data_IF_626500237823
#
_entry.id   IF_626500237823
#
_cell.length_a   1.000
_cell.length_b   1.000
_cell.length_c   1.000
_cell.angle_alpha   90.00
_cell.angle_beta   90.00
_cell.angle_gamma   90.00
#
_symmetry.space_group_name_H-M   'P 1'
#
loop_
_entity.id
_entity.type
_entity.pdbx_description
1 polymer ?
#
# COMPACT_ATOMS: atom_id res chain seq x y z
N UNK A 1 -19.87 -35.99 -12.80
CA UNK A 1 -21.16 -36.65 -13.88
C UNK A 1 -21.96 -35.15 -13.86
N UNK A 2 -22.29 -34.72 -12.82
CA UNK A 2 -22.79 -33.08 -12.85
C UNK A 2 -21.56 -32.49 -13.68
N UNK A 3 -21.18 -32.11 -13.08
CA UNK A 3 -20.21 -31.16 -13.84
C UNK A 3 -19.78 -31.18 -14.67
N UNK A 4 -19.48 -32.12 -15.65
CA UNK A 4 -19.45 -32.91 -17.17
C UNK A 4 -20.30 -32.80 -18.03
N UNK A 5 -22.02 -32.43 -17.79
CA UNK A 5 -23.37 -32.85 -18.53
C UNK A 5 -23.31 -31.16 -18.41
N UNK A 6 -22.92 -30.41 -17.04
CA UNK A 6 -22.84 -28.75 -16.91
C UNK A 6 -21.90 -28.42 -18.63
N UNK A 7 -20.45 -28.75 -18.37
CA UNK A 7 -19.65 -28.71 -19.59
C UNK A 7 -20.34 -28.78 -20.81
N UNK A 8 -20.77 -29.99 -21.30
CA UNK A 8 -21.20 -30.20 -22.42
C UNK A 8 -22.80 -29.23 -22.63
N UNK A 9 -23.12 -29.07 -21.77
CA UNK A 9 -24.77 -28.21 -21.74
C UNK A 9 -24.24 -26.50 -22.50
N UNK A 10 -22.91 -26.14 -21.56
CA UNK A 10 -21.92 -25.13 -22.18
C UNK A 10 -21.90 -25.16 -22.99
N UNK A 11 -21.67 -25.82 -24.09
CA UNK A 11 -20.66 -26.20 -25.45
C UNK A 11 -19.25 -26.59 -25.33
N UNK A 12 -18.93 -27.09 -24.18
CA UNK A 12 -17.51 -26.98 -23.89
C UNK A 12 -17.06 -28.72 -24.99
N UNK A 13 -16.14 -28.47 -25.99
CA UNK A 13 -15.78 -29.78 -26.98
C UNK A 13 -15.56 -30.90 -25.90
N UNK A 14 -16.01 -32.49 -26.51
CA UNK A 14 -15.56 -33.33 -26.23
C UNK A 14 -13.84 -34.09 -25.60
N UNK A 15 -12.97 -33.33 -26.60
CA UNK A 15 -11.72 -33.09 -26.03
C UNK A 15 -11.37 -32.13 -24.32
N UNK A 16 -11.98 -30.87 -24.26
CA UNK A 16 -12.23 -30.37 -22.85
C UNK A 16 -12.36 -31.04 -21.83
N UNK A 17 -13.99 -31.42 -22.09
CA UNK A 17 -14.58 -32.93 -20.73
C UNK A 17 -13.80 -33.68 -20.07
N UNK A 18 -12.83 -34.16 -21.36
CA UNK A 18 -12.19 -35.48 -21.16
C UNK A 18 -10.80 -35.03 -20.57
N UNK A 19 -10.12 -33.67 -20.81
CA UNK A 19 -9.07 -33.16 -20.20
C UNK A 19 -9.94 -32.70 -18.52
N UNK A 20 -10.68 -32.42 -17.82
CA UNK A 20 -11.23 -31.69 -17.05
C UNK A 20 -11.39 -33.07 -16.36
N UNK A 21 -12.19 -33.85 -16.99
CA UNK A 21 -12.38 -35.58 -16.57
C UNK A 21 -11.05 -36.13 -15.76
N UNK A 22 -10.02 -35.91 -16.88
CA UNK A 22 -8.62 -37.26 -16.55
C UNK A 22 -8.30 -36.60 -15.12
N UNK A 23 -7.70 -34.81 -15.06
CA UNK A 23 -7.25 -33.77 -14.25
C UNK A 23 -8.28 -34.59 -12.89
N UNK A 24 -9.69 -34.25 -12.43
CA UNK A 24 -10.49 -34.68 -11.12
C UNK A 24 -10.07 -36.11 -11.27
N UNK A 25 -10.44 -37.41 -12.12
CA UNK A 25 -9.57 -38.31 -12.23
C UNK A 25 -8.54 -39.13 -11.18
N UNK A 26 -7.08 -38.20 -11.86
CA UNK A 26 -6.08 -38.87 -11.75
C UNK A 26 -5.66 -37.73 -10.77
N UNK A 27 -6.43 -37.14 -9.64
CA UNK A 27 -6.00 -36.62 -8.65
C UNK A 27 -6.35 -37.21 -7.20
N UNK A 28 -4.80 -37.51 -6.84
CA UNK A 28 -4.54 -38.29 -5.12
C UNK A 28 -4.24 -37.26 -4.62
N UNK A 29 -4.11 -37.13 -3.16
CA UNK A 29 -3.35 -36.65 -1.96
C UNK A 29 -2.81 -37.40 -1.28
N UNK A 30 -2.01 -37.10 -0.38
CA UNK A 30 -1.52 -37.46 1.17
C UNK A 30 -1.64 -36.25 2.24
N UNK A 31 -1.78 -37.18 3.34
CA UNK A 31 -2.23 -35.89 4.77
C UNK A 31 -0.97 -36.36 5.16
N UNK A 32 -0.34 -35.01 6.26
CA UNK A 32 0.93 -35.25 6.84
C UNK A 32 0.22 -35.37 8.15
N UNK A 33 0.49 -37.07 8.64
CA UNK A 33 0.42 -36.88 10.12
C UNK A 33 1.70 -36.95 10.83
N UNK A 34 1.70 -36.38 11.97
CA UNK A 34 2.87 -35.82 12.79
C UNK A 34 4.24 -35.81 11.78
N UNK A 35 4.86 -35.36 10.62
CA UNK A 35 5.22 -34.90 9.89
C UNK A 35 5.54 -35.60 9.17
N UNK A 36 5.14 -37.05 8.64
CA UNK A 36 5.19 -37.83 7.85
C UNK A 36 3.86 -37.65 7.00
N UNK A 37 3.87 -37.83 5.29
CA UNK A 37 2.91 -38.24 4.37
C UNK A 37 2.22 -39.54 4.91
N UNK A 38 0.68 -39.40 5.07
CA UNK A 38 -0.21 -41.09 4.98
C UNK A 38 0.06 -41.70 3.35
N UNK A 39 -0.31 -42.83 3.28
CA UNK A 39 -0.45 -43.01 1.89
C UNK A 39 -1.55 -42.34 0.53
N UNK A 40 -1.51 -42.01 -0.49
CA UNK A 40 -1.92 -41.74 -0.91
C UNK A 40 -3.51 -41.88 -1.33
N UNK A 41 -4.54 -41.62 -1.34
CA UNK A 41 -5.60 -41.57 -1.98
C UNK A 41 -6.53 -40.47 -2.51
N UNK A 42 -7.26 -41.02 -3.31
CA UNK A 42 -8.14 -40.55 -4.22
C UNK A 42 -9.35 -40.09 -3.90
N UNK A 43 -9.54 -38.74 -4.74
CA UNK A 43 -10.57 -38.23 -4.42
C UNK A 43 -11.83 -38.00 -5.36
N UNK A 44 -12.85 -38.52 -4.29
CA UNK A 44 -14.46 -39.07 -5.25
C UNK A 44 -15.05 -38.06 -5.55
N UNK A 45 -14.67 -36.45 -4.59
CA UNK A 45 -15.48 -35.81 -4.73
C UNK A 45 -15.12 -34.26 -4.06
N UNK A 46 -15.15 -33.21 -4.66
CA UNK A 46 -14.43 -32.10 -4.12
C UNK A 46 -13.32 -31.43 -5.14
N UNK A 47 -12.95 -30.34 -5.51
CA UNK A 47 -11.82 -30.05 -5.85
C UNK A 47 -10.77 -29.50 -5.35
N UNK A 48 -9.46 -29.34 -5.66
CA UNK A 48 -8.23 -29.19 -4.79
C UNK A 48 -8.00 -28.11 -4.54
N UNK A 49 -8.13 -27.55 -3.05
CA UNK A 49 -7.90 -26.21 -2.75
C UNK A 49 -6.52 -25.51 -2.50
N UNK A 50 -6.32 -24.19 -3.67
CA UNK A 50 -4.91 -24.11 -4.39
C UNK A 50 -4.99 -24.49 -6.07
N UNK A 51 -6.04 -25.38 -6.74
CA UNK A 51 -5.87 -25.74 -7.72
C UNK A 51 -6.05 -24.53 -9.22
N UNK A 52 -5.69 -23.97 -9.70
CA UNK A 52 -5.70 -22.86 -10.37
C UNK A 52 -7.54 -23.20 -11.03
N UNK A 53 -7.62 -24.37 -11.58
CA UNK A 53 -8.95 -24.00 -12.68
C UNK A 53 -10.53 -24.43 -11.32
N UNK A 54 -10.05 -25.09 -10.03
CA UNK A 54 -11.22 -25.55 -9.49
C UNK A 54 -12.25 -24.25 -8.80
N UNK A 55 -11.65 -22.70 -9.08
CA UNK A 55 -12.44 -21.93 -8.83
C UNK A 55 -13.29 -21.49 -10.14
N UNK A 56 -12.86 -21.56 -11.00
CA UNK A 56 -13.44 -21.57 -12.59
C UNK A 56 -14.74 -22.53 -12.82
N UNK A 57 -14.47 -23.82 -12.69
CA UNK A 57 -15.16 -24.73 -12.41
C UNK A 57 -16.52 -24.67 -11.52
N UNK A 58 -15.88 -24.59 -10.34
CA UNK A 58 -17.23 -23.54 -9.35
C UNK A 58 -18.15 -22.92 -9.93
N UNK A 59 -17.49 -21.70 -10.24
CA UNK A 59 -18.55 -20.78 -11.00
C UNK A 59 -19.31 -21.66 -11.96
N UNK A 60 -19.07 -22.43 -13.23
CA UNK A 60 -19.93 -22.87 -13.44
C UNK A 60 -20.84 -23.88 -13.05
N UNK A 61 -20.78 -24.51 -12.45
CA UNK A 61 -21.69 -25.14 -11.12
C UNK A 61 -22.56 -24.10 -10.59
N UNK A 62 -22.02 -23.00 -10.35
CA UNK A 62 -23.02 -21.92 -9.63
C UNK A 62 -23.86 -21.49 -10.52
N UNK A 63 -23.11 -21.41 -11.91
CA UNK A 63 -24.16 -20.13 -12.75
C UNK A 63 -24.99 -21.30 -13.16
N UNK A 64 -25.17 -23.14 -13.12
CA UNK A 64 -26.18 -24.02 -13.11
C UNK A 64 -27.27 -23.03 -11.87
N UNK A 65 -27.16 -22.99 -11.14
CA UNK A 65 -27.65 -22.51 -9.67
C UNK A 65 -28.89 -21.18 -10.28
N UNK A 66 -27.83 -20.48 -11.09
CA UNK A 66 -28.44 -18.71 -11.12
C UNK A 66 -29.49 -19.18 -12.50
N UNK A 67 -29.56 -19.99 -13.25
CA UNK A 67 -30.16 -20.01 -14.11
C UNK A 67 -31.30 -21.13 -13.79
N UNK A 68 -31.08 -22.30 -13.01
CA UNK A 68 -32.40 -22.65 -12.23
C UNK A 68 -33.30 -21.80 -11.41
N UNK A 69 -32.82 -21.16 -11.15
CA UNK A 69 -33.20 -19.91 -9.66
C UNK A 69 -33.98 -18.44 -10.51
N UNK A 70 -33.43 -18.63 -11.83
CA UNK A 70 -33.59 -17.47 -12.82
C UNK A 70 -34.90 -17.88 -12.89
N UNK A 71 -35.11 -19.01 -13.83
CA UNK A 71 -36.40 -19.41 -14.28
C UNK A 71 -37.88 -19.82 -13.33
N UNK A 72 -37.15 -20.19 -12.09
CA UNK A 72 -38.12 -19.74 -10.95
C UNK A 72 -39.01 -18.35 -10.63
N UNK A 73 -37.99 -17.61 -10.51
CA UNK A 73 -38.25 -16.00 -10.85
C UNK A 73 -38.80 -15.57 -11.84
N UNK A 74 -39.01 -15.85 -13.15
CA UNK A 74 -39.52 -15.98 -14.57
C UNK A 74 -40.87 -16.30 -14.42
N UNK A 75 -40.78 -17.51 -14.24
CA UNK A 75 -42.23 -18.17 -14.11
C UNK A 75 -43.19 -17.87 -12.90
N UNK A 76 -42.56 -17.19 -11.82
CA UNK A 76 -43.65 -16.49 -10.61
C UNK A 76 -43.39 -16.94 -10.11
N UNK A 77 -42.66 -18.12 -8.98
CA UNK A 77 -42.92 -18.82 -8.55
C UNK A 77 -41.91 -18.45 -6.99
N UNK A 78 -41.21 -17.20 -7.59
CA UNK A 78 -40.21 -16.68 -6.50
C UNK A 78 -40.47 -15.52 -6.73
N UNK A 79 -40.85 -14.59 -5.83
CA UNK A 79 -40.65 -12.92 -5.89
C UNK A 79 -39.81 -12.21 -5.22
N UNK A 80 -39.05 -11.67 -6.44
CA UNK A 80 -37.99 -11.21 -5.98
C UNK A 80 -38.42 -9.49 -5.71
N UNK A 81 -37.27 -8.81 -5.38
CA UNK A 81 -37.14 -7.20 -5.07
C UNK A 81 -36.90 -6.57 -5.84
N UNK A 82 -38.31 -5.69 -6.37
CA UNK A 82 -38.11 -5.20 -7.90
C UNK A 82 -37.67 -3.21 -6.96
N UNK A 83 -36.02 -2.93 -7.57
CA UNK A 83 -35.40 -1.90 -7.26
C UNK A 83 -36.16 -0.84 -8.24
N UNK A 84 -36.20 -1.46 -9.49
CA UNK A 84 -36.95 0.00 -10.53
C UNK A 84 -37.70 -0.88 -11.11
N UNK A 85 -38.27 -0.03 -12.35
CA UNK A 85 -39.22 -1.01 -13.46
C UNK A 85 -38.57 -1.79 -14.40
N UNK A 86 -37.42 -2.01 -14.94
CA UNK A 86 -36.29 -2.66 -15.41
C UNK A 86 -34.59 -3.61 -14.37
N UNK A 87 -35.54 -4.23 -13.23
CA UNK A 87 -34.57 -4.61 -11.98
C UNK A 87 -35.26 -5.04 -10.65
N UNK A 88 -35.52 -6.73 -11.29
CA UNK A 88 -35.76 -7.42 -10.05
C UNK A 88 -34.43 -8.34 -9.72
N UNK A 89 -34.19 -8.06 -7.92
CA UNK A 89 -33.30 -8.28 -7.30
C UNK A 89 -33.98 -10.04 -7.03
N UNK A 90 -33.13 -10.93 -7.10
CA UNK A 90 -34.15 -12.17 -6.43
C UNK A 90 -32.35 -12.84 -6.24
N UNK A 91 -31.26 -12.55 -6.79
CA UNK A 91 -30.51 -13.74 -5.79
C UNK A 91 -28.98 -12.76 -6.27
N UNK A 92 -27.99 -13.39 -5.82
CA UNK A 92 -26.51 -12.55 -5.82
C UNK A 92 -25.39 -13.58 -5.62
N UNK A 93 -24.43 -14.12 -6.24
CA UNK A 93 -23.76 -15.20 -5.53
C UNK A 93 -22.33 -14.59 -6.03
N UNK A 94 -20.92 -14.51 -4.91
CA UNK A 94 -19.81 -14.10 -4.94
C UNK A 94 -19.09 -15.30 -4.37
N UNK A 95 -18.11 -16.32 -5.63
CA UNK A 95 -17.72 -17.50 -5.53
C UNK A 95 -18.87 -18.47 -4.29
N UNK A 96 -18.55 -18.69 -3.18
CA UNK A 96 -19.08 -19.65 -2.34
C UNK A 96 -20.17 -19.07 -1.82
N UNK A 97 -19.92 -17.66 -1.55
CA UNK A 97 -21.40 -17.15 -0.73
C UNK A 97 -22.55 -16.60 -1.83
N UNK A 98 -23.78 -16.77 -1.20
CA UNK A 98 -24.83 -17.06 -1.88
C UNK A 98 -25.85 -16.03 -1.13
N UNK A 99 -26.40 -15.30 -1.57
CA UNK A 99 -27.59 -14.32 -1.19
C UNK A 99 -28.95 -14.50 -1.70
N UNK A 100 -29.94 -15.02 -1.02
CA UNK A 100 -31.61 -14.61 -1.43
C UNK A 100 -32.07 -13.81 -1.19
N UNK A 101 -32.52 -12.58 -2.05
CA UNK A 101 -33.83 -11.63 -1.79
C UNK A 101 -35.09 -11.46 -2.71
N UNK A 102 -36.03 -11.78 -1.74
CA UNK A 102 -36.97 -11.53 -1.94
C UNK A 102 -38.04 -11.49 -1.06
N UNK A 103 -39.40 -10.81 -1.42
CA UNK A 103 -40.88 -10.51 -0.43
C UNK A 103 -40.69 -11.85 0.51
N UNK A 104 -41.31 -10.96 1.18
CA UNK A 104 -41.22 -11.78 2.87
C UNK A 104 -42.87 -12.94 2.88
N UNK A 105 -42.55 -14.34 2.25
CA UNK A 105 -43.62 -14.90 2.25
C UNK A 105 -43.47 -16.23 2.28
N UNK A 106 -44.57 -17.50 2.43
CA UNK A 106 -43.85 -18.38 3.24
C UNK A 106 -43.98 -19.37 1.96
N UNK A 107 -44.35 -18.87 0.98
CA UNK A 107 -44.40 -19.39 -0.64
C UNK A 107 -42.73 -19.02 -1.05
N UNK A 108 -42.33 -18.09 -0.88
CA UNK A 108 -40.71 -18.21 -1.42
C UNK A 108 -40.04 -18.70 -0.30
N UNK A 109 -40.06 -18.81 0.85
CA UNK A 109 -39.30 -19.54 1.37
C UNK A 109 -39.44 -20.70 1.27
N UNK A 110 -40.17 -21.38 1.32
CA UNK A 110 -40.59 -22.70 0.77
C UNK A 110 -40.65 -23.13 -0.76
N UNK A 111 -40.55 -22.07 -1.58
CA UNK A 111 -39.14 -22.19 -3.22
C UNK A 111 -38.16 -21.96 -3.10
N UNK A 112 -37.50 -21.63 -2.02
CA UNK A 112 -35.96 -21.28 -2.01
C UNK A 112 -35.65 -22.78 -1.57
N UNK A 113 -36.24 -23.12 -0.03
CA UNK A 113 -35.85 -24.54 0.14
C UNK A 113 -35.73 -26.01 -1.23
N UNK A 114 -36.80 -25.95 -2.11
CA UNK A 114 -37.26 -26.76 -2.86
C UNK A 114 -36.06 -26.98 -3.91
N UNK A 115 -35.78 -25.23 -4.29
CA UNK A 115 -34.72 -25.06 -5.72
C UNK A 115 -33.58 -25.64 -4.89
N UNK A 116 -33.27 -25.23 -3.74
CA UNK A 116 -32.21 -25.43 -3.16
C UNK A 116 -31.25 -27.11 -2.67
N UNK A 117 -32.36 -27.79 -2.29
CA UNK A 117 -32.66 -29.58 -2.42
C UNK A 117 -32.37 -30.04 -3.52
N UNK A 118 -32.89 -29.87 -4.82
CA UNK A 118 -33.31 -29.85 -6.08
C UNK A 118 -32.04 -29.79 -6.62
N UNK A 119 -30.63 -28.68 -6.14
CA UNK A 119 -29.53 -28.18 -6.86
C UNK A 119 -29.02 -29.38 -5.72
N UNK A 120 -28.70 -29.40 -4.91
CA UNK A 120 -28.09 -30.48 -3.57
C UNK A 120 -28.24 -31.83 -4.21
N UNK A 121 -29.53 -32.05 -4.56
CA UNK A 121 -29.04 -33.57 -5.02
C UNK A 121 -28.91 -33.73 -6.62
N UNK A 122 -28.83 -32.95 -7.61
CA UNK A 122 -28.45 -32.97 -8.73
C UNK A 122 -26.67 -32.61 -8.61
N UNK A 123 -26.32 -31.40 -7.77
CA UNK A 123 -24.88 -30.94 -7.89
C UNK A 123 -23.84 -31.69 -6.82
N UNK A 124 -24.93 -32.17 -5.68
CA UNK A 124 -23.54 -32.83 -4.31
C UNK A 124 -23.22 -31.57 -3.33
N UNK A 125 -22.50 -30.78 -4.01
CA UNK A 125 -22.59 -29.20 -2.73
C UNK A 125 -23.66 -28.99 -1.95
N UNK A 126 -23.47 -29.29 -0.69
CA UNK A 126 -24.21 -29.29 0.16
C UNK A 126 -24.38 -28.11 1.12
N UNK A 127 -25.72 -27.25 1.16
CA UNK A 127 -25.57 -26.05 2.20
C UNK A 127 -25.25 -25.99 3.52
N UNK A 128 -24.46 -25.47 4.02
CA UNK A 128 -24.05 -25.18 5.23
C UNK A 128 -24.95 -24.33 5.99
N UNK A 129 -26.01 -25.11 6.74
CA UNK A 129 -26.91 -24.58 7.23
C UNK A 129 -26.51 -23.73 8.49
N UNK A 130 -25.64 -24.30 8.88
CA UNK A 130 -25.41 -23.36 10.37
C UNK A 130 -24.64 -22.29 10.24
N UNK A 131 -23.41 -21.99 9.04
CA UNK A 131 -23.20 -20.61 8.72
C UNK A 131 -24.57 -20.53 7.92
N UNK A 132 -25.20 -20.26 7.14
CA UNK A 132 -27.00 -19.74 6.59
C UNK A 132 -27.38 -19.43 7.51
N UNK A 133 -27.81 -17.71 6.98
CA UNK A 133 -28.76 -17.26 7.95
C UNK A 133 -30.01 -16.50 7.23
N UNK A 134 -31.08 -16.17 7.96
CA UNK A 134 -31.89 -15.40 7.28
C UNK A 134 -32.37 -14.20 8.06
N UNK A 135 -32.76 -12.81 7.32
CA UNK A 135 -32.97 -11.59 7.94
C UNK A 135 -34.12 -11.47 7.69
N UNK A 136 -35.25 -10.47 8.04
CA UNK A 136 -36.79 -9.99 7.64
C UNK A 136 -36.33 -8.59 8.12
N UNK A 137 -36.39 -8.09 6.88
CA UNK A 137 -36.75 -6.54 7.23
C UNK A 137 -38.37 -6.18 6.66
N UNK A 138 -38.10 -5.10 8.26
CA UNK A 138 -39.50 -4.42 8.87
C UNK A 138 -40.62 -5.95 8.71
N UNK A 139 -40.20 -7.24 9.40
CA UNK A 139 -40.61 -7.84 10.07
C UNK A 139 -40.59 -8.49 11.42
N UNK A 140 -41.54 -8.87 12.22
CA UNK A 140 -41.29 -9.13 13.05
C UNK A 140 -40.51 -10.18 13.53
N UNK A 141 -39.87 -10.12 14.42
CA UNK A 141 -39.04 -11.28 14.89
C UNK A 141 -39.32 -12.63 15.28
N UNK A 142 -40.91 -12.25 15.53
CA UNK A 142 -41.78 -14.19 15.90
C UNK A 142 -41.86 -14.69 14.24
N UNK A 143 -42.04 -14.33 12.95
CA UNK A 143 -42.52 -14.82 11.95
C UNK A 143 -40.54 -14.92 11.22
N UNK A 144 -40.01 -14.31 11.66
CA UNK A 144 -38.39 -14.62 11.19
C UNK A 144 -37.70 -15.77 11.76
N UNK A 145 -38.20 -15.96 13.54
CA UNK A 145 -37.84 -17.02 13.85
C UNK A 145 -38.39 -18.14 13.54
N UNK A 146 -39.55 -18.27 13.29
CA UNK A 146 -40.39 -18.90 12.85
C UNK A 146 -39.94 -19.84 11.13
N UNK A 147 -39.45 -18.97 10.35
CA UNK A 147 -38.82 -19.15 9.21
C UNK A 147 -37.59 -19.79 9.08
N UNK A 148 -36.42 -19.40 10.17
CA UNK A 148 -35.16 -19.70 10.56
C UNK A 148 -35.42 -21.31 10.86
N UNK A 149 -36.38 -21.60 11.94
CA UNK A 149 -36.36 -23.41 12.29
C UNK A 149 -36.80 -23.82 11.00
N UNK A 150 -37.79 -22.91 10.09
CA UNK A 150 -38.10 -23.76 8.98
C UNK A 150 -36.72 -24.18 8.18
N UNK A 151 -36.10 -23.38 7.37
CA UNK A 151 -35.11 -23.10 7.06
C UNK A 151 -33.79 -24.39 7.83
N UNK A 152 -33.96 -24.54 8.93
CA UNK A 152 -33.04 -24.49 9.55
C UNK A 152 -31.53 -23.85 9.67
N UNK A 153 -31.54 -22.63 9.74
CA UNK A 153 -30.49 -21.58 9.32
C UNK A 153 -30.75 -20.40 11.11
N UNK A 154 -29.73 -19.59 11.05
CA UNK A 154 -29.54 -18.85 12.40
C UNK A 154 -30.30 -17.49 11.73
N UNK A 155 -30.72 -16.99 12.76
CA UNK A 155 -31.48 -15.39 12.53
C UNK A 155 -30.50 -14.18 12.25
N UNK A 156 -29.79 -13.62 11.40
CA UNK A 156 -29.35 -12.61 11.34
C UNK A 156 -30.10 -11.44 11.62
N UNK A 157 -29.33 -10.34 12.48
CA UNK A 157 -29.34 -8.94 13.26
C UNK A 157 -28.80 -8.06 12.07
N UNK A 158 -29.43 -6.84 12.27
CA UNK A 158 -29.03 -5.78 11.50
C UNK A 158 -27.53 -4.76 12.59
N UNK A 159 -27.03 -4.07 12.51
CA UNK A 159 -25.91 -4.53 11.44
C UNK A 159 -24.67 -5.49 11.10
N UNK A 160 -24.46 -5.85 9.74
CA UNK A 160 -23.34 -7.25 10.07
C UNK A 160 -23.00 -7.30 8.60
N UNK A 161 -21.48 -7.77 8.89
CA UNK A 161 -20.25 -7.91 7.73
C UNK A 161 -20.96 -8.80 6.53
N UNK A 162 -20.60 -8.17 5.70
CA UNK A 162 -20.96 -8.72 3.88
C UNK A 162 -19.81 -8.65 3.03
N UNK A 163 -19.05 -9.78 2.78
CA UNK A 163 -17.75 -9.50 1.58
C UNK A 163 -16.72 -8.25 2.60
N UNK A 164 -16.66 -8.35 3.58
CA UNK A 164 -15.26 -7.50 4.57
C UNK A 164 -16.09 -5.89 4.81
N UNK A 165 -17.69 -5.77 4.50
CA UNK A 165 -18.14 -4.22 4.65
C UNK A 165 -19.27 -4.39 5.20
N UNK A 166 -19.50 -3.68 6.16
CA UNK A 166 -20.55 -3.68 6.95
C UNK A 166 -21.94 -3.15 6.29
N UNK A 167 -22.71 -3.89 6.45
CA UNK A 167 -24.55 -3.73 5.64
C UNK A 167 -25.51 -3.30 6.90
N UNK A 168 -26.26 -2.49 6.70
CA UNK A 168 -27.17 -1.72 7.30
C UNK A 168 -26.67 -0.73 8.43
N UNK A 169 -25.34 -0.43 8.43
CA UNK A 169 -24.38 0.73 9.41
C UNK A 169 -24.94 2.03 8.62
N UNK A 170 -24.97 3.03 8.98
CA UNK A 170 -24.74 4.55 8.30
C UNK A 170 -23.02 4.46 7.82
N UNK A 171 -22.99 4.53 6.68
CA UNK A 171 -21.22 4.58 6.54
C UNK A 171 -21.23 6.19 6.53
N UNK A 172 -22.29 7.09 6.34
CA UNK A 172 -21.78 8.33 6.49
C UNK A 172 -21.06 9.17 8.10
N UNK A 173 -21.76 7.67 8.82
CA UNK A 173 -20.66 8.07 10.48
C UNK A 173 -19.78 7.30 10.67
N UNK A 174 -18.54 8.29 11.78
CA UNK A 174 -17.40 7.87 12.01
C UNK A 174 -17.38 6.68 12.66
N UNK A 175 -18.31 6.57 13.84
CA UNK A 175 -18.12 4.90 13.68
C UNK A 175 -18.21 3.83 13.17
N UNK A 176 -18.91 4.05 11.94
CA UNK A 176 -18.95 2.67 11.58
C UNK A 176 -17.40 2.59 10.37
N UNK A 177 -16.98 3.43 10.52
CA UNK A 177 -15.53 3.32 9.74
C UNK A 177 -14.44 2.69 10.60
N UNK A 178 -14.62 2.72 12.00
CA UNK A 178 -13.69 2.46 13.25
C UNK A 178 -13.00 1.09 12.66
N UNK A 179 -14.08 0.00 12.35
CA UNK A 179 -13.49 -1.36 12.17
C UNK A 179 -12.18 -1.16 11.08
N UNK A 180 -12.32 -0.49 9.57
CA UNK A 180 -12.00 -0.29 9.04
C UNK A 180 -10.04 0.37 9.53
N UNK A 181 -10.54 1.84 10.06
CA UNK A 181 -9.61 1.90 10.29
C UNK A 181 -8.65 0.55 11.38
N UNK A 182 -9.47 0.19 12.46
CA UNK A 182 -8.48 -0.32 12.94
C UNK A 182 -7.97 -1.93 12.38
N UNK A 183 -8.20 -2.16 11.01
CA UNK A 183 -8.01 -3.25 10.19
C UNK A 183 -6.79 -2.46 10.38
N UNK A 184 -6.90 -1.29 9.14
CA UNK A 184 -5.40 -0.53 9.26
C UNK A 184 -4.32 -0.67 10.16
N UNK A 185 -4.71 0.05 11.21
CA UNK A 185 -4.02 -0.22 11.85
C UNK A 185 -3.09 -1.29 12.86
N UNK A 186 -3.72 -2.16 12.81
CA UNK A 186 -3.79 -3.68 12.92
C UNK A 186 -2.54 -4.54 12.32
N UNK A 187 -2.94 -3.78 10.85
CA UNK A 187 -1.94 -4.61 9.76
C UNK A 187 -0.62 -3.80 9.91
N UNK A 188 -0.17 -2.60 9.99
CA UNK A 188 0.76 -1.68 10.54
C UNK A 188 1.32 -2.02 11.47
N UNK A 189 0.92 -2.25 12.47
CA UNK A 189 1.50 -2.88 14.06
C UNK A 189 2.08 -4.06 13.50
N UNK A 190 1.47 -5.00 12.65
CA UNK A 190 2.08 -6.33 12.96
C UNK A 190 3.15 -6.50 11.51
N UNK A 191 3.29 -6.10 10.64
CA UNK A 191 4.65 -5.26 10.21
C UNK A 191 5.92 -5.40 10.45
N UNK A 192 6.72 -6.31 10.96
CA UNK A 192 8.37 -5.65 11.13
C UNK A 192 8.93 -4.43 10.46
N UNK A 193 8.23 -3.30 10.61
CA UNK A 193 9.08 -2.10 9.70
C UNK A 193 10.40 -2.09 10.62
N UNK A 194 10.93 -2.61 11.40
CA UNK A 194 12.60 -2.20 11.92
C UNK A 194 13.14 -3.15 10.74
N UNK A 195 12.59 -4.36 10.15
CA UNK A 195 13.47 -4.95 9.05
C UNK A 195 13.18 -5.01 7.61
N UNK A 196 12.08 -3.56 7.40
CA UNK A 196 11.87 -3.23 5.96
C UNK A 196 12.99 -1.98 5.68
N UNK A 197 13.41 -2.05 4.44
CA UNK A 197 13.57 -0.65 3.59
C UNK A 197 13.15 0.26 3.30
N UNK A 198 13.66 1.90 3.32
CA UNK A 198 12.51 2.74 2.72
C UNK A 198 11.60 2.20 1.95
N UNK A 199 12.13 2.03 0.82
CA UNK A 199 11.46 1.01 -0.53
C UNK A 199 10.25 0.24 -0.03
N UNK A 200 10.83 -0.79 0.69
CA UNK A 200 9.69 -1.62 1.54
C UNK A 200 8.56 -1.82 2.05
N UNK A 201 8.92 -0.20 2.93
CA UNK A 201 8.02 0.28 4.10
C UNK A 201 6.95 1.60 3.27
N UNK A 202 7.06 2.17 2.17
CA UNK A 202 7.12 2.52 1.04
C UNK A 202 5.62 1.80 0.60
N UNK A 203 6.24 1.19 -0.24
CA UNK A 203 5.39 -0.10 -1.08
C UNK A 203 4.61 -0.86 0.08
N UNK A 204 4.67 -1.42 1.18
CA UNK A 204 3.93 -1.42 2.49
C UNK A 204 2.56 -0.79 2.73
N UNK A 205 3.12 0.70 2.66
CA UNK A 205 2.23 1.88 3.25
C UNK A 205 1.28 1.95 1.98
N UNK A 206 1.57 2.04 0.51
CA UNK A 206 1.02 1.63 -0.31
C UNK A 206 0.22 0.90 -0.65
N UNK A 207 0.75 -0.32 -0.40
CA UNK A 207 -0.39 -1.18 -0.35
C UNK A 207 -1.58 -1.43 1.13
N UNK A 208 -1.57 -1.31 2.54
CA UNK A 208 -1.97 -0.93 3.32
C UNK A 208 -3.10 -0.20 3.40
N UNK A 209 -2.23 1.33 3.15
CA UNK A 209 -3.53 2.29 3.35
C UNK A 209 -4.43 2.55 1.86
N UNK A 210 -4.06 2.19 0.99
CA UNK A 210 -4.31 2.08 -0.45
C UNK A 210 -5.27 0.76 -0.52
N UNK A 211 -4.98 -0.47 -0.56
CA UNK A 211 -6.16 -1.20 -0.50
C UNK A 211 -6.95 -1.42 0.46
N UNK A 212 -6.52 -1.50 1.53
CA UNK A 212 -7.33 -1.41 2.61
C UNK A 212 -9.06 -0.45 2.43
N UNK A 213 -8.44 0.78 2.85
CA UNK A 213 -9.86 1.54 2.74
C UNK A 213 -10.07 2.23 1.26
N UNK A 214 -9.28 1.76 0.61
CA UNK A 214 -9.86 2.24 -1.20
C UNK A 214 -11.09 1.30 -1.44
N UNK A 215 -11.39 0.09 -0.81
CA UNK A 215 -12.29 -0.84 -1.06
C UNK A 215 -13.72 -0.08 -0.38
N UNK A 216 -13.65 0.61 0.48
CA UNK A 216 -14.75 0.85 1.40
C UNK A 216 -15.03 2.51 0.94
N UNK A 217 -13.99 2.86 0.20
CA UNK A 217 -14.12 4.46 -0.34
C UNK A 217 -14.64 4.42 -1.78
N UNK A 218 -14.61 3.23 -2.01
CA UNK A 218 -14.96 3.44 -3.91
C UNK A 218 -16.73 2.88 -3.70
N UNK A 219 -17.39 2.73 -2.32
CA UNK A 219 -18.39 2.03 -1.99
C UNK A 219 -19.14 3.61 -1.49
N UNK A 220 -18.64 4.39 -0.54
CA UNK A 220 -19.31 5.09 0.06
C UNK A 220 -18.35 6.25 0.58
N UNK A 221 -19.07 7.41 0.49
CA UNK A 221 -18.41 8.68 1.03
C UNK A 221 -17.93 8.51 1.92
N UNK A 222 -16.52 9.02 2.44
CA UNK A 222 -15.60 9.21 3.62
C UNK A 222 -15.96 10.33 4.21
N UNK A 223 -16.36 10.17 5.64
CA UNK A 223 -16.33 11.36 6.03
C UNK A 223 -15.15 11.99 6.61
N UNK A 224 -14.79 13.35 6.68
CA UNK A 224 -13.77 13.95 6.39
C UNK A 224 -12.80 14.14 8.16
N UNK A 225 -13.63 13.36 9.30
CA UNK A 225 -13.26 13.21 10.19
C UNK A 225 -12.08 11.83 9.85
N UNK A 226 -12.79 10.81 9.01
CA UNK A 226 -12.30 10.00 9.19
C UNK A 226 -10.82 10.43 8.30
N UNK A 227 -11.05 10.83 6.80
CA UNK A 227 -9.92 11.02 6.34
C UNK A 227 -8.61 11.77 7.26
N UNK A 228 -8.87 12.77 7.59
CA UNK A 228 -7.87 13.20 8.66
C UNK A 228 -7.30 12.15 9.99
N UNK A 229 -8.22 10.96 9.95
CA UNK A 229 -7.12 10.07 10.59
C UNK A 229 -6.78 9.33 9.93
N UNK A 230 -7.04 8.86 9.02
CA UNK A 230 -6.31 8.08 8.15
C UNK A 230 -4.98 8.73 7.46
N UNK A 231 -5.09 10.19 7.43
CA UNK A 231 -3.77 11.15 6.71
C UNK A 231 -3.16 10.81 8.12
N UNK A 232 -3.52 11.40 9.40
CA UNK A 232 -2.45 10.81 10.45
C UNK A 232 -1.89 10.15 11.15
N UNK A 233 -2.38 8.49 10.72
CA UNK A 233 -1.54 7.28 10.50
C UNK A 233 -0.69 6.93 10.19
N UNK A 234 -0.71 7.87 8.06
CA UNK A 234 -0.29 7.81 7.10
C UNK A 234 1.57 8.44 7.46
N UNK A 235 0.77 9.98 8.40
CA UNK A 235 2.21 11.10 8.58
C UNK A 235 2.65 10.62 10.11
N UNK A 236 1.96 10.11 11.18
CA UNK A 236 2.98 9.28 12.04
C UNK A 236 4.08 8.26 11.57
N UNK A 237 3.52 7.66 10.96
CA UNK A 237 4.28 6.24 10.32
C UNK A 237 5.70 6.85 9.54
N UNK A 238 5.36 8.18 8.87
CA UNK A 238 6.26 9.00 7.98
C UNK A 238 6.75 9.37 8.95
N UNK A 239 6.58 10.83 10.00
CA UNK A 239 7.51 10.61 11.30
C UNK A 239 7.94 9.96 11.70
N UNK A 240 7.96 8.39 12.46
CA UNK A 240 8.37 7.54 12.56
C UNK A 240 9.26 6.78 11.62
N UNK A 241 9.44 6.62 10.39
CA UNK A 241 9.98 6.30 9.52
C UNK A 241 11.46 7.51 9.44
N UNK A 242 10.89 8.67 8.87
CA UNK A 242 12.25 9.44 9.50
C UNK A 242 12.94 9.84 11.03
N UNK A 243 12.34 9.71 11.82
CA UNK A 243 12.88 9.57 13.07
C UNK A 243 13.74 8.52 13.34
N UNK A 244 13.57 7.35 12.81
CA UNK A 244 13.87 5.88 12.87
C UNK A 244 15.05 6.10 12.38
N UNK A 245 15.15 6.59 11.03
CA UNK A 245 16.55 6.73 10.01
C UNK A 245 17.44 8.42 10.21
N UNK A 246 16.87 9.14 11.18
CA UNK A 246 17.03 10.40 10.90
C UNK A 246 17.71 10.87 12.77
N UNK A 247 17.28 10.08 13.23
CA UNK A 247 17.08 10.30 14.85
C UNK A 247 16.15 11.46 14.98
N UNK A 248 16.05 11.94 16.22
CA UNK A 248 14.71 12.89 16.88
C UNK A 248 15.46 14.18 15.76
N UNK A 249 16.39 14.46 15.60
CA UNK A 249 16.82 15.67 15.35
C UNK A 249 17.85 15.65 14.42
N UNK A 250 17.70 14.49 13.14
CA UNK A 250 18.33 14.66 11.36
C UNK A 250 19.36 14.35 11.55
N UNK A 251 19.99 14.47 12.62
CA UNK A 251 21.44 13.85 13.29
C UNK A 251 22.39 14.78 12.20
N UNK A 252 22.14 15.92 12.20
CA UNK A 252 23.02 17.16 11.17
C UNK A 252 24.68 17.18 11.15
N UNK A 253 25.09 16.88 13.07
CA UNK A 253 25.86 17.58 13.80
C UNK A 253 26.92 16.25 14.53
N UNK A 254 26.43 15.18 14.51
CA UNK A 254 27.12 14.20 15.08
C UNK A 254 28.33 13.53 14.25
N UNK A 255 29.53 13.90 14.77
CA UNK A 255 30.13 12.81 14.25
C UNK A 255 30.48 11.58 15.38
N UNK A 256 30.41 10.52 14.94
CA UNK A 256 30.40 9.40 15.14
C UNK A 256 29.44 7.97 15.30
N UNK A 257 29.60 7.20 14.73
CA UNK A 257 28.69 6.16 14.98
C UNK A 257 29.05 4.96 13.46
N UNK A 258 29.39 3.91 13.67
CA UNK A 258 29.11 3.30 12.56
C UNK A 258 27.92 2.47 12.36
N UNK A 259 27.02 3.37 11.96
CA UNK A 259 25.79 2.75 11.55
C UNK A 259 25.23 2.92 9.85
N UNK A 260 24.88 1.85 9.32
CA UNK A 260 24.67 1.41 7.84
C UNK A 260 24.51 2.68 6.86
N UNK A 261 25.45 3.00 5.84
CA UNK A 261 25.41 4.23 4.89
C UNK A 261 23.95 4.72 4.72
N UNK A 262 23.33 5.73 5.19
CA UNK A 262 22.11 6.10 5.11
C UNK A 262 21.85 6.84 3.62
N UNK A 263 21.05 7.11 3.38
CA UNK A 263 20.77 8.07 1.94
C UNK A 263 21.42 9.14 2.87
N UNK A 264 21.32 9.92 3.42
CA UNK A 264 21.39 10.82 3.99
C UNK A 264 22.81 11.05 4.56
N UNK A 265 24.11 9.71 4.52
CA UNK A 265 25.54 9.82 4.47
C UNK A 265 25.47 10.03 3.16
N UNK A 266 25.04 9.60 2.37
CA UNK A 266 25.78 9.49 0.81
C UNK A 266 24.74 11.14 0.57
N UNK A 267 23.94 11.48 0.83
CA UNK A 267 23.73 13.37 0.69
C UNK A 267 25.02 14.16 0.87
N UNK A 268 25.47 14.14 2.52
CA UNK A 268 26.26 14.53 2.98
C UNK A 268 27.87 14.20 2.45
N UNK A 269 28.14 12.85 1.95
CA UNK A 269 29.30 12.59 1.07
C UNK A 269 28.90 13.02 -0.35
N UNK A 270 28.01 12.92 -0.38
CA UNK A 270 27.52 13.78 -2.05
C UNK A 270 27.81 15.57 -2.17
N UNK A 271 27.48 16.02 -0.83
CA UNK A 271 28.17 17.59 -0.49
C UNK A 271 29.55 17.80 -0.41
N UNK A 272 29.74 16.81 0.14
CA UNK A 272 31.56 16.79 0.29
C UNK A 272 32.18 16.80 -1.18
N UNK A 273 31.36 15.55 -2.14
CA UNK A 273 31.92 15.36 -3.22
C UNK A 273 31.66 16.87 -3.90
N UNK A 274 30.73 17.67 -3.63
CA UNK A 274 30.47 18.51 -4.83
C UNK A 274 31.47 20.14 -3.96
N UNK A 275 31.71 19.99 -2.93
CA UNK A 275 32.86 21.06 -2.42
C UNK A 275 34.33 20.94 -2.88
N UNK A 276 34.39 19.50 -2.73
CA UNK A 276 35.74 19.29 -4.06
C UNK A 276 35.74 19.61 -5.18
N UNK A 277 34.96 19.62 -6.09
CA UNK A 277 34.59 20.20 -7.36
C UNK A 277 34.02 21.99 -7.57
N UNK A 278 34.35 22.30 -6.27
CA UNK A 278 34.34 23.70 -6.11
C UNK A 278 32.61 24.60 -5.95
N UNK A 279 31.53 23.50 -5.85
CA UNK A 279 30.43 23.63 -5.12
C UNK A 279 30.04 23.16 -3.90
N UNK A 280 29.87 24.98 -3.42
CA UNK A 280 29.83 24.75 -1.62
C UNK A 280 28.49 25.14 -1.42
N UNK A 281 27.90 24.26 -1.13
CA UNK A 281 26.27 24.24 -1.33
C UNK A 281 25.93 24.56 -0.10
N UNK A 282 26.67 24.86 1.10
CA UNK A 282 26.47 25.81 1.79
C UNK A 282 26.33 26.96 2.18
N UNK A 283 26.77 27.54 1.19
CA UNK A 283 27.23 28.72 0.82
C UNK A 283 25.84 29.74 0.43
N UNK A 284 24.86 28.88 -0.13
CA UNK A 284 23.47 29.29 -0.76
C UNK A 284 22.48 29.06 0.28
N UNK A 285 22.86 28.52 1.97
CA UNK A 285 22.42 28.44 2.93
C UNK A 285 22.24 29.92 3.81
N UNK A 286 21.52 30.34 4.75
CA UNK A 286 21.18 31.64 5.69
C UNK A 286 20.84 30.93 6.97
N UNK A 287 21.23 30.87 7.84
CA UNK A 287 20.29 31.22 8.94
C UNK A 287 19.79 32.11 9.43
N UNK A 288 18.08 31.83 9.81
CA UNK A 288 17.20 32.95 9.63
C UNK A 288 16.70 32.80 11.69
N UNK A 289 17.34 33.84 12.56
CA UNK A 289 16.98 33.30 13.57
C UNK A 289 15.83 33.78 14.14
N UNK A 290 15.19 32.84 14.82
CA UNK A 290 14.11 32.18 15.03
C UNK A 290 14.44 32.51 16.72
N UNK A 291 13.90 30.97 17.62
CA UNK A 291 14.33 31.29 18.97
C UNK A 291 15.55 31.30 19.71
N UNK A 292 16.50 31.00 18.51
CA UNK A 292 17.91 31.21 18.82
C UNK A 292 18.59 30.03 19.64
N UNK A 293 17.63 28.61 20.01
CA UNK A 293 18.16 27.71 20.52
C UNK A 293 19.15 26.78 19.56
N UNK A 294 19.55 26.69 18.71
CA UNK A 294 19.89 26.00 17.63
C UNK A 294 21.21 26.73 17.26
N UNK A 295 21.31 27.88 17.80
CA UNK A 295 22.41 28.79 16.70
C UNK A 295 24.31 28.73 17.97
N UNK A 296 24.97 28.52 16.84
CA UNK A 296 26.31 28.25 17.31
C UNK A 296 26.36 29.99 17.06
N UNK A 297 27.03 31.03 17.89
CA UNK A 297 27.19 32.43 17.61
C UNK A 297 28.08 32.19 16.94
N UNK A 298 29.11 32.35 17.37
CA UNK A 298 30.34 32.56 17.09
C UNK A 298 30.31 31.42 15.64
N UNK A 299 30.14 30.46 15.17
CA UNK A 299 30.28 28.78 14.43
C UNK A 299 29.58 29.34 13.25
N UNK A 300 27.89 29.89 13.46
CA UNK A 300 27.53 29.57 11.91
C UNK A 300 27.39 30.75 11.68
N UNK A 301 27.13 30.67 10.21
CA UNK A 301 26.61 31.74 8.73
C UNK A 301 25.64 32.92 8.98
N UNK A 302 25.81 34.36 9.81
CA UNK A 302 24.90 34.91 9.99
C UNK A 302 24.13 35.79 8.56
N UNK A 303 23.18 35.96 8.40
CA UNK A 303 22.58 36.57 7.70
C UNK A 303 23.39 38.44 7.25
N UNK A 304 23.95 38.20 6.22
CA UNK A 304 24.90 39.45 5.58
C UNK A 304 26.22 39.64 6.52
N UNK A 305 26.59 38.87 7.36
CA UNK A 305 28.01 38.85 8.01
C UNK A 305 28.99 37.79 7.90
N UNK A 306 28.53 36.79 7.28
CA UNK A 306 29.46 35.37 7.14
C UNK A 306 29.39 34.46 8.13
N UNK A 307 31.16 33.76 8.88
CA UNK A 307 31.03 33.44 10.09
C UNK A 307 31.84 34.66 10.43
N UNK A 308 31.08 34.93 12.46
CA UNK A 308 31.84 35.78 12.84
C UNK A 308 33.45 35.67 13.88
N UNK A 309 33.58 33.89 13.29
CA UNK A 309 34.92 33.46 14.35
C UNK A 309 36.07 34.20 13.31
N UNK A 310 35.95 34.01 11.70
CA UNK A 310 36.48 34.90 11.09
C UNK A 310 36.75 36.07 10.75
N UNK A 311 35.32 36.90 10.28
CA UNK A 311 35.72 38.02 10.84
C UNK A 311 36.33 38.75 12.07
N UNK A 312 36.08 38.13 13.26
CA UNK A 312 36.66 38.43 14.79
C UNK A 312 37.45 37.62 15.16
N UNK A 313 38.85 36.98 14.27
CA UNK A 313 39.35 36.01 15.03
C UNK A 313 40.26 36.14 16.80
N UNK A 314 40.15 37.11 16.70
CA UNK A 314 41.17 37.61 18.53
C UNK A 314 40.08 37.70 18.96
N UNK A 315 38.99 37.86 18.78
CA UNK A 315 37.76 38.31 19.95
C UNK A 315 37.76 36.64 20.23
N UNK A 316 37.48 36.16 19.23
CA UNK A 316 36.84 34.73 19.16
C UNK A 316 38.36 33.82 20.17
N UNK A 317 39.53 34.11 19.69
CA UNK A 317 40.72 33.17 20.70
C UNK A 317 40.89 33.29 21.77
N UNK A 318 40.31 34.82 22.16
CA UNK A 318 40.17 35.49 23.97
C UNK A 318 38.72 34.80 24.71
N UNK A 319 37.88 34.41 23.80
CA UNK A 319 36.51 34.47 24.38
C UNK A 319 36.51 32.80 25.77
N UNK A 320 36.55 32.72 26.35
CA UNK A 320 36.11 31.16 27.41
C UNK A 320 34.92 30.73 27.42
N UNK A 321 34.04 31.36 27.08
CA UNK A 321 32.52 31.10 27.04
C UNK A 321 31.65 30.82 25.98
N UNK A 322 32.24 29.85 24.67
CA UNK A 322 31.97 30.45 23.47
C UNK A 322 30.28 29.78 22.97
N UNK A 323 30.16 28.97 24.20
CA UNK A 323 28.05 28.86 24.14
C UNK A 323 27.49 29.18 24.93
N UNK A 324 27.74 29.73 26.03
CA UNK A 324 27.11 30.25 26.69
C UNK A 324 26.50 32.02 26.79
N UNK A 325 27.07 32.95 25.90
CA UNK A 325 27.14 34.15 25.09
C UNK A 325 25.81 34.54 24.84
N UNK A 326 25.33 33.66 24.11
CA UNK A 326 24.31 34.42 23.09
C UNK A 326 22.72 34.04 24.10
N UNK A 327 22.92 33.19 24.76
CA UNK A 327 21.49 33.35 26.12
C UNK A 327 21.99 35.19 26.57
N UNK A 328 23.12 35.18 26.64
CA UNK A 328 23.46 36.55 28.09
C UNK A 328 23.42 37.62 27.04
N UNK A 329 23.70 37.66 25.60
CA UNK A 329 23.49 38.55 24.63
C UNK A 329 21.70 39.12 24.43
N UNK A 330 20.99 37.87 24.95
CA UNK A 330 19.75 38.01 24.57
C UNK A 330 18.86 38.65 25.33
N UNK A 331 19.74 38.63 26.94
CA UNK A 331 19.19 38.77 27.84
C UNK A 331 19.45 40.27 28.24
N UNK A 332 21.17 40.55 27.87
CA UNK A 332 21.14 42.40 27.56
C UNK A 332 20.67 43.03 26.18
N UNK A 333 20.13 42.36 25.39
CA UNK A 333 19.00 42.93 24.62
C UNK A 333 17.69 43.16 24.59
N UNK A 334 17.09 43.06 26.15
CA UNK A 334 16.03 42.75 26.61
C UNK A 334 14.76 43.39 25.81
N UNK A 335 15.15 44.78 24.69
CA UNK A 335 13.85 45.22 24.33
C UNK A 335 13.27 44.43 22.74
N UNK A 336 14.32 43.20 22.38
CA UNK A 336 14.27 42.89 20.92
C UNK A 336 13.45 41.78 21.07
N UNK A 337 11.76 41.12 20.70
CA UNK A 337 10.95 40.07 20.76
C UNK A 337 11.18 39.16 19.49
N UNK A 338 12.50 38.50 20.17
CA UNK A 338 12.68 37.06 18.85
C UNK A 338 11.33 36.33 18.60
N UNK A 339 10.57 36.31 17.15
CA UNK A 339 10.17 35.65 16.83
C UNK A 339 9.18 34.11 17.79
N UNK A 340 8.31 33.57 17.93
CA UNK A 340 8.13 32.43 18.78
C UNK A 340 8.02 31.45 17.73
N UNK A 341 9.36 31.13 16.34
CA UNK A 341 9.19 30.19 15.57
C UNK A 341 10.70 29.56 15.64
N UNK A 342 10.72 28.13 15.71
CA UNK A 342 11.96 27.94 15.48
C UNK A 342 13.27 28.21 14.32
N UNK A 343 14.17 28.08 14.67
CA UNK A 343 15.59 28.74 13.71
C UNK A 343 15.10 27.69 12.51
N UNK A 344 15.58 28.74 11.48
CA UNK A 344 15.51 27.81 10.02
C UNK A 344 16.51 28.25 9.40
N UNK A 345 16.61 26.99 8.45
CA UNK A 345 17.53 27.50 7.30
C UNK A 345 16.86 27.88 6.17
N UNK A 346 17.39 29.38 5.19
CA UNK A 346 16.82 30.15 4.51
C UNK A 346 17.68 29.62 3.21
N UNK A 347 17.06 29.55 2.29
CA UNK A 347 17.48 28.94 1.05
C UNK A 347 17.74 30.99 -0.07
N UNK A 348 18.86 30.99 -0.45
CA UNK A 348 19.50 32.23 -0.80
C UNK A 348 18.92 32.57 -2.71
N UNK A 349 19.05 31.13 -3.23
CA UNK A 349 19.08 31.14 -4.83
C UNK A 349 17.32 31.85 -5.31
N UNK A 350 16.73 31.95 -4.32
CA UNK A 350 15.13 32.36 -4.42
C UNK A 350 14.60 33.13 -3.48
N UNK A 351 13.47 33.62 -3.97
CA UNK A 351 12.96 34.90 -3.45
C UNK A 351 11.95 34.61 -2.54
N UNK A 352 11.58 33.18 -2.66
CA UNK A 352 10.78 32.78 -1.39
C UNK A 352 11.39 32.07 -0.29
N UNK A 353 12.77 32.28 0.01
CA UNK A 353 13.85 31.55 0.86
C UNK A 353 13.21 29.73 1.35
N UNK A 354 12.59 29.08 0.18
CA UNK A 354 12.59 27.81 0.38
C UNK A 354 13.53 27.03 -1.08
N UNK A 355 14.25 25.85 -0.37
CA UNK A 355 14.72 24.67 -0.83
C UNK A 355 14.04 24.77 -2.39
N UNK A 356 15.04 24.72 -3.53
CA UNK A 356 14.23 24.46 -4.75
C UNK A 356 15.44 23.15 -5.63
N UNK A 357 14.59 22.32 -5.87
CA UNK A 357 15.35 21.27 -6.79
C UNK A 357 16.25 21.85 -8.36
N UNK A 358 15.05 22.84 -8.45
CA UNK A 358 14.98 22.67 -9.65
C UNK A 358 16.32 24.07 -9.85
N UNK A 359 16.64 24.64 -8.58
CA UNK A 359 17.75 26.04 -8.95
C UNK A 359 19.24 25.13 -8.37
N UNK A 360 19.26 24.39 -7.75
CA UNK A 360 20.55 23.65 -7.19
C UNK A 360 21.25 23.33 -8.34
N UNK A 361 19.99 22.71 -8.95
CA UNK A 361 20.65 21.26 -10.33
C UNK A 361 20.73 22.16 -11.57
N UNK A 362 20.56 23.21 -11.51
CA UNK A 362 20.90 24.56 -13.00
C UNK A 362 22.11 24.76 -12.24
N UNK A 363 22.28 24.72 -10.84
CA UNK A 363 23.84 25.60 -10.88
C UNK A 363 24.93 24.01 -11.24
N UNK A 364 24.36 23.14 -10.65
CA UNK A 364 25.28 22.18 -10.55
C UNK A 364 25.76 21.76 -12.11
N UNK A 365 24.75 22.02 -12.73
CA UNK A 365 24.85 21.68 -14.65
C UNK A 365 25.66 22.90 -15.29
N UNK A 366 25.58 23.83 -14.54
CA UNK A 366 26.27 25.11 -15.62
C UNK A 366 27.62 24.82 -15.11
N UNK A 367 27.59 24.64 -13.94
CA UNK A 367 29.48 24.42 -12.93
C UNK A 367 30.19 23.23 -13.69
N UNK A 368 29.55 22.47 -14.15
CA UNK A 368 29.68 20.91 -14.49
C UNK A 368 29.86 20.57 -16.10
N UNK A 369 28.95 21.10 -16.74
CA UNK A 369 29.25 21.39 -18.23
C UNK A 369 29.49 22.34 -19.25
N UNK A 370 30.36 22.37 -19.76
CA UNK A 370 30.21 24.02 -20.90
C UNK A 370 29.20 23.84 -21.36
N UNK A 371 29.12 25.42 -21.74
CA UNK A 371 27.67 25.71 -22.92
C UNK A 371 27.75 24.62 -23.82
N UNK A 372 27.58 23.45 -24.15
CA UNK A 372 27.29 23.17 -25.46
C UNK A 372 25.66 23.50 -25.21
N UNK A 373 25.01 23.70 -26.74
CA UNK A 373 23.97 24.34 -27.20
C UNK A 373 22.87 23.28 -27.31
N UNK A 374 22.98 22.07 -26.89
CA UNK A 374 22.02 21.10 -26.80
C UNK A 374 21.90 21.13 -25.75
N UNK A 375 21.01 21.48 -24.56
CA UNK A 375 20.36 20.77 -23.47
C UNK A 375 20.25 19.34 -23.19
N UNK A 376 20.85 18.97 -22.77
CA UNK A 376 20.07 17.39 -22.64
C UNK A 376 18.66 17.57 -21.80
N UNK A 377 17.67 18.57 -21.95
CA UNK A 377 16.10 18.56 -21.90
C UNK A 377 15.72 17.14 -22.27
N UNK A 378 14.38 17.07 -20.83
CA UNK A 378 13.81 16.16 -21.04
C UNK A 378 13.13 15.68 -22.43
N UNK A 379 13.17 14.82 -22.79
CA UNK A 379 12.43 15.04 -24.36
C UNK A 379 11.43 14.62 -24.35
N UNK A 380 10.56 15.87 -24.10
CA UNK A 380 8.97 15.62 -24.11
C UNK A 380 8.19 14.75 -24.82
N UNK A 381 8.56 13.99 -25.60
CA UNK A 381 8.34 12.64 -26.46
C UNK A 381 8.68 11.66 -26.12
N UNK A 382 9.77 11.87 -25.00
CA UNK A 382 10.60 10.03 -24.60
C UNK A 382 9.76 9.81 -23.27
N UNK A 383 9.53 8.22 -22.82
CA UNK A 383 9.34 7.87 -22.30
C UNK A 383 9.92 8.60 -20.75
N UNK A 384 9.69 8.99 -19.74
CA UNK A 384 10.22 9.63 -18.46
C UNK A 384 12.00 8.83 -18.22
N UNK A 385 11.33 7.14 -18.69
CA UNK A 385 12.68 5.75 -17.87
C UNK A 385 13.42 6.07 -19.14
N UNK A 386 12.88 5.96 -20.40
CA UNK A 386 13.78 6.05 -21.20
C UNK A 386 14.94 7.32 -20.97
N UNK A 387 14.71 8.70 -20.94
CA UNK A 387 15.18 9.67 -20.47
C UNK A 387 16.16 9.75 -19.08
N UNK A 388 15.88 8.79 -18.21
CA UNK A 388 16.82 8.37 -17.34
C UNK A 388 17.64 7.37 -17.90
N UNK A 389 17.14 6.55 -18.32
CA UNK A 389 18.49 5.50 -18.97
C UNK A 389 19.17 6.08 -19.99
N UNK A 390 19.21 6.90 -20.40
CA UNK A 390 19.86 7.63 -21.05
C UNK A 390 20.40 8.75 -20.47
N UNK A 391 20.43 9.49 -19.86
CA UNK A 391 21.36 10.33 -18.59
C UNK A 391 22.29 9.50 -18.08
N UNK A 392 21.72 8.23 -17.03
CA UNK A 392 22.89 7.06 -16.65
C UNK A 392 23.38 6.51 -17.61
N UNK A 393 23.73 6.52 -18.48
CA UNK A 393 24.41 5.41 -19.63
C UNK A 393 25.68 6.86 -20.35
N UNK A 394 24.92 7.92 -20.55
CA UNK A 394 25.97 9.09 -20.99
C UNK A 394 26.99 9.71 -19.44
N UNK A 395 26.27 9.51 -18.81
CA UNK A 395 27.06 9.25 -16.95
C UNK A 395 28.34 7.88 -16.89
N UNK A 396 27.99 7.03 -17.78
CA UNK A 396 28.83 5.81 -17.28
C UNK A 396 28.59 5.63 -15.90
N UNK A 397 27.32 5.37 -15.62
CA UNK A 397 26.45 5.24 -14.34
C UNK A 397 25.79 3.82 -13.84
N UNK A 398 25.80 3.23 -14.94
CA UNK A 398 25.47 1.94 -15.50
C UNK A 398 25.44 0.40 -14.31
N UNK A 399 24.97 -0.34 -13.77
CA UNK A 399 25.26 -1.34 -13.21
C UNK A 399 25.99 -2.27 -13.62
N UNK A 400 26.94 -1.88 -14.87
CA UNK A 400 27.82 -3.31 -15.00
C UNK A 400 28.89 -3.62 -14.42
N UNK A 401 29.52 -4.79 -14.13
CA UNK A 401 30.67 -5.86 -13.31
C UNK A 401 31.49 -4.75 -13.22
N UNK A 402 31.78 -3.67 -14.15
CA UNK A 402 33.17 -3.19 -14.32
C UNK A 402 32.85 -1.66 -13.07
N UNK A 403 31.77 -1.22 -13.25
CA UNK A 403 30.95 -0.25 -12.84
C UNK A 403 30.67 -0.68 -10.96
N UNK A 404 30.01 -1.63 -10.61
CA UNK A 404 30.00 -2.68 -9.84
C UNK A 404 30.92 -2.39 -8.86
N UNK A 405 32.06 -3.60 -9.45
CA UNK A 405 33.48 -3.22 -8.94
C UNK A 405 34.59 -2.23 -8.36
N UNK A 406 33.92 -1.18 -9.16
CA UNK A 406 34.69 0.44 -8.75
C UNK A 406 33.86 0.81 -7.59
N UNK A 407 32.80 -0.06 -7.37
CA UNK A 407 31.96 0.62 -5.97
C UNK A 407 32.61 -0.10 -4.56
N UNK A 408 32.98 -1.23 -5.22
CA UNK A 408 33.40 -2.37 -3.85
C UNK A 408 32.35 -3.06 -3.88
N UNK A 409 31.45 -3.33 -4.98
CA UNK A 409 31.07 -4.49 -4.47
C UNK A 409 32.00 -5.81 -5.07
N UNK A 410 31.52 -6.82 -3.79
CA UNK A 410 32.76 -8.08 -5.01
C UNK A 410 32.18 -8.79 -5.45
N UNK A 411 32.57 -9.06 -7.05
CA UNK A 411 32.05 -9.85 -7.80
C UNK A 411 33.40 -10.69 -8.53
N UNK A 412 32.63 -12.35 -9.20
CA UNK A 412 33.66 -13.33 -9.28
C UNK A 412 34.53 -12.71 -10.30
N UNK A 413 34.25 -11.83 -11.29
CA UNK A 413 34.86 -11.52 -12.43
C UNK A 413 33.93 -9.74 -13.02
N UNK A 414 34.77 -9.87 -13.78
CA UNK A 414 34.52 -8.26 -14.53
C UNK A 414 34.21 -8.61 -15.70
N UNK A 415 34.42 -9.88 -16.37
CA UNK A 415 33.98 -10.55 -18.05
C UNK A 415 32.66 -10.18 -18.36
N UNK A 416 32.37 -9.44 -19.53
CA UNK A 416 31.00 -9.93 -20.28
C UNK A 416 30.54 -11.45 -19.98
N UNK A 417 29.62 -11.55 -19.02
CA UNK A 417 29.19 -12.45 -19.07
C UNK A 417 28.52 -13.76 -20.35
N UNK A 418 28.30 -12.79 -21.89
CA UNK A 418 28.09 -13.46 -23.02
C UNK A 418 28.63 -13.87 -23.95
N UNK A 419 30.43 -13.04 -23.47
CA UNK A 419 31.41 -13.49 -24.38
C UNK A 419 33.14 -13.81 -23.73
N UNK A 420 32.83 -13.97 -22.45
CA UNK A 420 34.13 -13.99 -21.60
C UNK A 420 35.23 -13.76 -22.14
N UNK A 421 35.33 -12.74 -22.93
CA UNK A 421 36.49 -12.17 -23.38
C UNK A 421 36.59 -10.52 -23.45
N UNK A 422 35.69 -9.82 -22.98
CA UNK A 422 35.46 -7.93 -23.05
C UNK A 422 35.34 -8.16 -21.55
N UNK A 423 35.52 -7.13 -21.00
CA UNK A 423 35.11 -6.47 -19.96
C UNK A 423 33.60 -5.92 -20.01
N UNK A 424 32.94 -6.33 -19.57
CA UNK A 424 31.03 -5.76 -19.19
C UNK A 424 31.33 -4.21 -18.83
N UNK A 425 31.03 -3.24 -19.90
CA UNK A 425 31.49 -2.12 -19.65
C UNK A 425 29.62 -1.06 -20.47
#
# INVERSE_FOLDING_TARGET
DFLDDVLKKFGFGNKWCNWIQCCLKSSRDSIFVNGSPTDEFQFYKGSKQGDPLSPFLFILIMESLHLSFQRVVDVGLFKGINLNHSLCLSHMFYAYDAIFMGQWSDVNITTLIHVLECFFHASGPKINLFKSKIMGVNVEGSYVNQAAVKLGCQVLTSPFIYLGTKVGGTMSRVQAWHEVVEKVKTRLSKCKMKTLSIRGRRTLLKSVLGFIPIFHMSIFRVPSKVLQILESIRDSIWTKVITTIHGVNGNVNSSGGKADRSCWLAIVDEVRVLHKKGVYVFDFMNLKLGNGEMVKFWLDRWFEGGILKDLFPRMFALENMKETQFSKLVELVQSISLMPINDCWVWNLESSGEFSVATIRRIIDETRFPNIGDTTRRVKYVPIKVNSLAWIIRCDVLPTRMNLSRRGIDIQAISCPICDYGVES
#
